data_IF_345582171037
#
_entry.id   IF_345582171037
#
_cell.length_a   1.000
_cell.length_b   1.000
_cell.length_c   1.000
_cell.angle_alpha   90.00
_cell.angle_beta   90.00
_cell.angle_gamma   90.00
#
_symmetry.space_group_name_H-M   'P 1'
#
loop_
_entity.id
_entity.type
_entity.pdbx_description
1 polymer ?
#
# COMPACT_ATOMS: atom_id res chain seq x y z
N UNK A 1 4.87 43.94 1.49
CA UNK A 1 5.65 43.10 2.15
C UNK A 1 6.31 42.56 1.15
N UNK A 2 7.01 42.29 0.26
CA UNK A 2 7.61 40.96 -0.63
C UNK A 2 8.38 39.99 0.10
N UNK A 3 7.98 39.20 -0.11
CA UNK A 3 8.66 38.26 1.22
C UNK A 3 9.18 36.95 -0.57
N UNK A 4 10.57 36.84 0.19
CA UNK A 4 11.59 36.29 -0.99
C UNK A 4 11.04 35.27 -1.45
N UNK A 5 10.69 34.66 -2.67
CA UNK A 5 10.47 33.87 -3.59
C UNK A 5 11.89 32.48 -3.44
N UNK A 6 11.35 31.88 -1.93
CA UNK A 6 12.18 30.51 -1.42
C UNK A 6 11.90 29.31 -2.80
N UNK A 7 12.88 29.50 -4.19
CA UNK A 7 12.55 28.39 -4.97
C UNK A 7 12.70 27.14 -4.31
N UNK A 8 11.58 26.54 -4.22
CA UNK A 8 11.89 25.09 -4.05
C UNK A 8 12.06 24.31 -5.23
N UNK A 9 12.93 23.42 -4.89
CA UNK A 9 13.56 22.11 -6.28
C UNK A 9 12.71 21.36 -6.05
N UNK A 10 12.75 20.48 -7.49
CA UNK A 10 11.67 19.31 -7.37
C UNK A 10 11.84 18.10 -6.63
N UNK A 11 13.28 18.38 -6.26
CA UNK A 11 13.67 17.16 -4.78
C UNK A 11 12.90 17.76 -3.12
N UNK A 12 12.98 18.88 -2.90
CA UNK A 12 12.85 19.76 -1.62
C UNK A 12 11.53 19.71 -2.14
N UNK A 13 10.77 19.99 -3.08
CA UNK A 13 9.35 19.94 -2.96
C UNK A 13 8.57 18.37 -2.72
N UNK A 14 9.18 17.14 -3.25
CA UNK A 14 8.76 15.57 -2.46
C UNK A 14 9.33 15.96 -0.97
N UNK A 15 10.27 16.12 -0.76
CA UNK A 15 10.70 15.61 0.68
C UNK A 15 10.02 16.54 1.75
N UNK A 16 9.20 17.63 1.34
CA UNK A 16 8.36 18.72 2.03
C UNK A 16 6.75 17.69 1.79
N UNK A 17 6.57 17.26 0.90
CA UNK A 17 5.36 16.91 0.68
C UNK A 17 5.35 15.50 1.62
N UNK A 18 6.17 14.77 1.77
CA UNK A 18 7.02 13.64 2.29
C UNK A 18 6.48 13.96 3.85
N UNK A 19 6.57 15.19 4.56
CA UNK A 19 6.53 15.39 5.62
C UNK A 19 5.47 15.76 6.00
N UNK A 20 4.35 16.39 4.97
CA UNK A 20 3.45 17.02 5.25
C UNK A 20 2.40 15.49 5.53
N UNK A 21 2.40 14.57 4.40
CA UNK A 21 1.74 13.03 4.64
C UNK A 21 2.09 12.27 5.62
N UNK A 22 3.55 12.24 6.40
CA UNK A 22 3.85 12.16 8.10
C UNK A 22 3.38 12.34 8.79
N UNK A 23 2.88 13.98 8.66
CA UNK A 23 1.97 14.64 9.55
C UNK A 23 0.59 14.59 10.09
N UNK A 24 -0.03 13.89 8.71
CA UNK A 24 -1.11 13.80 9.04
C UNK A 24 -2.35 14.91 9.10
N UNK A 25 -1.67 16.22 8.86
CA UNK A 25 -2.70 17.38 9.23
C UNK A 25 -2.94 17.89 7.96
N UNK A 26 -3.85 18.48 7.85
CA UNK A 26 -4.72 19.44 7.08
C UNK A 26 -3.62 20.55 5.88
N UNK A 27 -3.16 20.10 5.14
CA UNK A 27 -2.56 21.38 4.30
C UNK A 27 -2.30 22.71 4.98
N UNK A 28 -3.50 23.12 5.23
CA UNK A 28 -3.82 24.71 5.56
C UNK A 28 -2.81 24.49 6.91
N UNK A 29 -2.94 24.33 7.75
CA UNK A 29 -3.21 24.11 9.05
C UNK A 29 -0.86 23.93 8.91
N UNK A 30 -0.50 22.97 8.20
CA UNK A 30 0.61 22.60 8.51
C UNK A 30 1.53 23.58 6.98
N UNK A 31 0.91 24.03 6.32
CA UNK A 31 1.63 25.08 5.80
C UNK A 31 1.71 26.51 6.82
N UNK A 32 0.83 26.72 7.57
CA UNK A 32 1.08 28.11 8.05
C UNK A 32 1.92 27.92 9.59
N UNK A 33 2.49 26.91 9.74
CA UNK A 33 2.85 26.21 11.08
C UNK A 33 4.89 26.26 10.74
N UNK A 34 5.17 26.98 10.85
CA UNK A 34 7.27 27.34 10.43
C UNK A 34 7.50 28.15 9.76
N UNK A 35 8.40 29.04 9.97
CA UNK A 35 8.85 29.92 9.26
C UNK A 35 9.52 29.16 7.52
N UNK A 36 10.04 28.05 7.61
CA UNK A 36 10.45 26.79 6.37
C UNK A 36 9.82 26.20 5.62
N UNK A 37 8.10 26.78 5.89
CA UNK A 37 7.03 25.69 4.85
C UNK A 37 6.79 26.80 3.66
N UNK A 38 6.32 25.95 2.71
CA UNK A 38 5.88 26.29 1.68
C UNK A 38 4.36 27.68 1.65
N UNK A 39 3.96 28.32 0.86
CA UNK A 39 3.16 29.07 1.10
C UNK A 39 1.85 27.94 0.66
N UNK A 40 0.63 28.44 1.22
CA UNK A 40 -0.18 27.20 0.86
C UNK A 40 -0.27 27.08 -0.54
N UNK A 41 -0.68 28.03 -1.23
CA UNK A 41 -1.32 28.60 -2.30
C UNK A 41 -0.34 28.02 -3.61
N UNK A 42 0.83 28.24 -2.85
CA UNK A 42 2.49 27.24 -4.15
C UNK A 42 2.43 26.29 -3.46
N UNK A 43 1.78 25.72 -2.39
CA UNK A 43 1.95 24.04 -1.98
C UNK A 43 1.03 23.28 -2.55
N UNK A 44 -0.08 23.50 -2.39
CA UNK A 44 -1.62 22.86 -3.53
C UNK A 44 -1.20 22.64 -4.83
N UNK A 45 -0.43 23.27 -5.10
CA UNK A 45 -0.25 23.23 -6.87
C UNK A 45 1.04 22.29 -6.89
N UNK A 46 1.93 22.11 -6.37
CA UNK A 46 2.57 21.07 -6.35
C UNK A 46 2.65 19.96 -7.24
N UNK A 47 3.34 18.75 -7.75
CA UNK A 47 2.52 17.98 -8.48
C UNK A 47 2.45 16.87 -7.72
N UNK A 48 3.47 16.38 -6.43
CA UNK A 48 3.19 15.65 -5.79
C UNK A 48 1.95 15.76 -4.60
N UNK A 49 1.80 16.92 -4.78
CA UNK A 49 0.42 17.07 -3.78
C UNK A 49 -0.68 16.61 -4.41
N UNK A 50 -0.40 17.19 -6.11
CA UNK A 50 -1.61 16.93 -6.58
C UNK A 50 -1.57 15.38 -6.80
N UNK A 51 -0.70 14.66 -6.88
CA UNK A 51 -0.70 13.35 -6.78
C UNK A 51 -1.37 12.50 -5.48
N UNK A 52 -0.90 13.02 -4.64
CA UNK A 52 -1.37 12.52 -3.44
C UNK A 52 -2.60 13.05 -2.62
N UNK A 53 -3.46 13.65 -3.66
CA UNK A 53 -5.29 14.55 -3.56
C UNK A 53 -5.78 13.32 -4.08
N UNK A 54 -5.20 13.13 -5.31
CA UNK A 54 -6.00 12.47 -6.67
C UNK A 54 -6.53 10.67 -5.44
N UNK A 55 -5.14 10.47 -4.74
CA UNK A 55 -5.24 8.78 -4.83
C UNK A 55 -5.99 8.98 -3.25
N UNK A 56 -6.08 9.88 -2.30
CA UNK A 56 -6.82 10.29 -1.04
C UNK A 56 -7.87 10.60 -1.30
N UNK A 57 -8.25 11.14 -2.19
CA UNK A 57 -9.72 12.38 -2.82
C UNK A 57 -11.05 11.14 -3.34
N UNK A 58 -10.74 9.75 -3.09
CA UNK A 58 -11.64 8.94 -3.27
C UNK A 58 -12.06 8.28 -1.99
N UNK A 59 -11.74 8.72 -0.81
CA UNK A 59 -12.08 8.05 0.17
C UNK A 59 -12.63 9.19 1.81
N UNK A 60 -13.83 9.19 1.83
CA UNK A 60 -14.26 10.04 2.94
C UNK A 60 -14.87 11.45 2.26
N UNK A 61 -16.15 11.95 2.12
CA UNK A 61 -16.67 13.12 2.26
C UNK A 61 -17.96 12.36 2.86
N UNK A 62 -18.38 12.08 4.46
CA UNK A 62 -19.66 12.63 5.10
C UNK A 62 -19.82 13.97 5.21
N UNK A 63 -20.89 14.58 4.68
CA UNK A 63 -21.35 16.09 4.76
C UNK A 63 -22.58 15.71 4.10
N UNK A 64 -24.25 15.41 4.83
CA UNK A 64 -25.23 15.87 4.44
C UNK A 64 -24.63 17.44 5.06
N UNK A 65 -26.13 18.08 4.61
CA UNK A 65 -26.36 18.81 3.58
C UNK A 65 -26.48 20.44 3.06
N UNK A 66 -26.34 21.05 2.29
CA UNK A 66 -26.28 22.57 1.85
C UNK A 66 -27.45 22.61 0.10
N UNK A 67 -28.22 22.80 0.43
CA UNK A 67 -28.87 22.90 -1.25
C UNK A 67 -28.42 24.36 -1.68
N UNK A 68 -27.64 24.14 -3.21
CA UNK A 68 -27.77 25.41 -3.97
C UNK A 68 -28.77 24.75 -4.60
N UNK A 69 -29.97 25.64 -4.98
CA UNK A 69 -30.71 25.55 -5.73
C UNK A 69 -29.73 26.34 -7.57
N UNK A 70 -29.74 25.31 -8.34
CA UNK A 70 -29.24 25.79 -9.97
C UNK A 70 -29.25 24.60 -10.63
N UNK A 71 -30.00 24.89 -11.66
CA UNK A 71 -30.72 23.87 -12.86
C UNK A 71 -29.40 22.88 -13.75
N UNK A 72 -30.22 21.78 -13.91
CA UNK A 72 -30.11 20.95 -14.82
C UNK A 72 -29.19 20.91 -15.93
N UNK A 73 -28.02 20.04 -15.41
CA UNK A 73 -27.81 18.63 -16.90
C UNK A 73 -27.61 17.77 -16.29
N UNK A 74 -28.48 16.69 -16.76
CA UNK A 74 -28.50 15.23 -16.62
C UNK A 74 -27.12 14.31 -18.05
N UNK A 75 -26.35 14.46 -17.58
CA UNK A 75 -25.12 13.51 -17.91
C UNK A 75 -24.72 12.98 -17.79
N UNK A 76 -25.43 11.37 -16.51
CA UNK A 76 -24.62 10.39 -15.90
C UNK A 76 -24.77 9.10 -16.58
N UNK A 77 -25.53 8.66 -17.56
CA UNK A 77 -25.04 7.56 -17.66
C UNK A 77 -23.91 7.33 -18.76
N UNK A 78 -23.59 8.07 -19.61
CA UNK A 78 -22.23 8.11 -20.06
C UNK A 78 -20.67 8.05 -19.69
N UNK A 79 -20.37 8.52 -18.43
CA UNK A 79 -19.50 8.54 -17.52
C UNK A 79 -19.12 7.24 -17.10
N UNK A 80 -20.52 7.07 -16.09
CA UNK A 80 -20.43 5.75 -15.07
C UNK A 80 -20.27 4.93 -16.18
N UNK A 81 -20.14 4.41 -17.25
CA UNK A 81 -20.43 3.40 -17.84
C UNK A 81 -18.74 3.11 -18.31
N UNK A 82 -18.17 4.36 -18.38
CA UNK A 82 -16.35 4.55 -18.89
C UNK A 82 -15.14 4.27 -17.56
N UNK A 83 -16.20 4.99 -16.70
CA UNK A 83 -15.10 4.61 -15.20
C UNK A 83 -15.23 3.25 -14.79
N UNK A 84 -16.49 2.18 -15.03
CA UNK A 84 -16.73 1.00 -14.57
C UNK A 84 -15.81 0.05 -15.93
N UNK A 85 -15.84 0.39 -16.97
CA UNK A 85 -14.74 -0.40 -17.88
C UNK A 85 -13.26 -0.14 -17.44
N UNK A 86 -12.97 0.99 -17.14
CA UNK A 86 -11.84 1.30 -16.90
C UNK A 86 -11.33 0.85 -15.20
N UNK A 87 -12.27 0.78 -14.39
CA UNK A 87 -11.91 0.38 -13.07
C UNK A 87 -12.14 -1.32 -13.36
N UNK A 88 -12.66 -1.95 -14.27
CA UNK A 88 -12.68 -3.56 -14.27
C UNK A 88 -11.51 -3.74 -15.14
N UNK A 89 -10.67 -3.29 -16.22
CA UNK A 89 -10.17 -3.25 -16.64
C UNK A 89 -8.15 -3.28 -16.07
N UNK A 90 -8.16 -2.10 -15.45
CA UNK A 90 -7.39 -1.86 -14.02
C UNK A 90 -7.54 -2.76 -13.32
N UNK A 91 -8.65 -3.63 -12.34
CA UNK A 91 -8.56 -4.78 -11.58
C UNK A 91 -7.62 -5.97 -12.17
N UNK A 92 -8.32 -6.31 -13.76
CA UNK A 92 -7.21 -7.62 -14.05
C UNK A 92 -5.98 -6.94 -14.55
N UNK A 93 -5.59 -6.27 -14.60
CA UNK A 93 -4.28 -5.93 -14.96
C UNK A 93 -3.29 -5.62 -13.39
N UNK A 94 -4.18 -5.22 -12.16
CA UNK A 94 -3.54 -5.33 -10.85
C UNK A 94 -3.18 -6.93 -10.57
N UNK A 95 -4.33 -7.58 -10.67
CA UNK A 95 -4.40 -9.28 -10.64
C UNK A 95 -3.64 -10.18 -11.35
N UNK A 96 -3.26 -9.43 -12.62
CA UNK A 96 -2.39 -9.89 -13.30
C UNK A 96 -0.94 -9.90 -13.20
N UNK A 97 -0.89 -8.51 -12.51
CA UNK A 97 0.65 -7.82 -11.88
C UNK A 97 1.00 -8.63 -10.82
N UNK A 98 0.01 -8.95 -9.69
CA UNK A 98 0.26 -9.78 -8.73
C UNK A 98 0.48 -11.56 -8.82
N UNK A 99 0.17 -11.80 -10.06
CA UNK A 99 0.45 -13.06 -10.10
C UNK A 99 1.80 -13.44 -10.92
N UNK A 100 2.46 -12.00 -11.62
CA UNK A 100 3.29 -12.53 -11.77
C UNK A 100 4.39 -12.43 -10.93
N UNK A 101 4.19 -11.18 -9.75
CA UNK A 101 4.83 -10.91 -8.87
C UNK A 101 5.08 -11.96 -7.72
N UNK A 102 3.72 -13.14 -8.01
CA UNK A 102 3.88 -14.06 -6.77
C UNK A 102 4.37 -14.69 -6.99
N UNK A 103 4.67 -15.38 -9.14
CA UNK A 103 5.27 -16.13 -9.76
C UNK A 103 6.83 -16.16 -9.89
N UNK A 104 7.29 -14.63 -9.68
CA UNK A 104 8.42 -14.26 -9.37
C UNK A 104 9.03 -14.42 -8.21
N UNK A 105 8.75 -13.93 -7.02
CA UNK A 105 8.76 -14.35 -5.58
C UNK A 105 8.76 -15.70 -5.42
N UNK A 106 7.84 -16.78 -5.92
CA UNK A 106 8.14 -17.93 -5.89
C UNK A 106 9.00 -18.87 -6.45
N UNK A 107 9.50 -18.23 -8.11
CA UNK A 107 10.63 -18.65 -8.46
C UNK A 107 11.75 -18.17 -7.71
N UNK A 108 11.94 -17.48 -7.45
CA UNK A 108 13.38 -16.84 -6.14
C UNK A 108 13.41 -17.14 -4.68
N UNK A 109 12.60 -18.01 -4.39
CA UNK A 109 12.15 -18.34 -3.27
C UNK A 109 11.90 -20.01 -2.90
N UNK A 110 12.18 -20.89 -4.32
CA UNK A 110 12.32 -22.08 -4.47
C UNK A 110 13.02 -23.12 -3.47
N UNK A 111 14.33 -22.72 -3.66
CA UNK A 111 15.13 -23.27 -3.47
C UNK A 111 14.98 -23.06 -1.67
N UNK A 112 14.76 -22.10 -1.37
CA UNK A 112 14.88 -22.12 0.29
C UNK A 112 13.59 -22.93 1.16
N UNK A 113 12.34 -22.76 -0.22
CA UNK A 113 11.40 -23.07 0.46
C UNK A 113 11.45 -25.06 0.08
N UNK A 114 12.05 -25.55 -0.59
CA UNK A 114 12.19 -26.59 -0.98
C UNK A 114 13.23 -27.50 0.23
N UNK A 115 14.34 -26.53 0.97
CA UNK A 115 15.45 -26.82 2.08
C UNK A 115 14.86 -26.80 3.24
N UNK A 116 13.77 -25.99 3.33
CA UNK A 116 13.18 -26.05 4.47
C UNK A 116 12.24 -27.46 4.28
N UNK A 117 11.52 -27.32 3.26
CA UNK A 117 10.58 -28.66 3.31
C UNK A 117 11.09 -30.31 3.84
N UNK A 118 12.47 -29.99 3.19
CA UNK A 118 13.15 -31.04 3.44
C UNK A 118 14.12 -31.48 4.83
N UNK A 119 14.40 -30.40 5.47
CA UNK A 119 14.61 -29.66 6.64
C UNK A 119 12.86 -30.50 7.84
N UNK A 120 11.80 -30.26 7.20
CA UNK A 120 11.11 -30.48 8.24
C UNK A 120 10.72 -32.11 8.06
N UNK A 121 10.91 -32.47 6.94
CA UNK A 121 10.87 -34.05 6.39
C UNK A 121 12.25 -34.78 7.48
N UNK A 122 13.46 -34.14 7.54
CA UNK A 122 14.36 -34.84 8.48
C UNK A 122 14.09 -34.82 9.47
N UNK A 123 13.42 -33.65 10.25
CA UNK A 123 13.52 -33.89 11.86
C UNK A 123 12.11 -34.80 12.00
N UNK A 124 11.00 -34.81 11.67
CA UNK A 124 10.42 -35.57 11.67
C UNK A 124 10.41 -37.25 11.27
N UNK A 125 11.63 -37.72 10.31
CA UNK A 125 12.09 -38.95 10.63
C UNK A 125 13.33 -38.99 11.56
N UNK A 126 13.77 -38.09 12.30
CA UNK A 126 14.57 -37.99 12.94
C UNK A 126 13.46 -38.49 14.39
N UNK A 127 12.33 -37.74 14.81
CA UNK A 127 11.53 -37.76 16.03
C UNK A 127 11.33 -39.21 15.82
N UNK A 128 10.74 -39.80 14.70
CA UNK A 128 10.22 -40.98 14.58
C UNK A 128 11.13 -41.92 14.80
N UNK A 129 12.38 -41.88 14.10
CA UNK A 129 13.43 -42.74 14.85
C UNK A 129 13.97 -42.42 16.49
N UNK A 130 13.83 -41.35 16.80
CA UNK A 130 13.93 -41.37 18.36
C UNK A 130 13.10 -41.78 19.30
N UNK A 131 11.52 -42.17 18.99
CA UNK A 131 10.61 -43.10 19.35
C UNK A 131 10.18 -44.30 18.95
N UNK A 132 11.10 -44.60 17.93
CA UNK A 132 11.37 -45.95 18.26
C UNK A 132 12.42 -46.62 18.67
N UNK A 133 13.29 -45.84 18.49
CA UNK A 133 14.63 -46.28 19.37
C UNK A 133 14.34 -46.23 21.17
N UNK A 134 13.28 -45.83 21.83
CA UNK A 134 12.82 -45.49 23.00
C UNK A 134 12.03 -46.39 23.62
N UNK A 135 11.33 -47.37 22.21
CA UNK A 135 10.90 -48.72 22.99
C UNK A 135 11.83 -50.00 23.42
N UNK A 136 11.59 -50.04 24.78
CA UNK A 136 12.59 -50.83 25.71
C UNK A 136 12.15 -52.51 24.94
N UNK A 137 13.30 -53.17 24.42
CA UNK A 137 13.21 -54.45 24.13
C UNK A 137 12.53 -55.39 25.51
N UNK A 138 11.08 -55.33 25.56
CA UNK A 138 10.69 -55.16 27.26
C UNK A 138 9.89 -56.77 26.28
N UNK A 139 10.81 -58.00 26.50
CA UNK A 139 10.06 -59.25 25.81
C UNK A 139 11.03 -60.23 25.89
N UNK A 140 11.25 -61.01 27.55
CA UNK A 140 12.23 -61.95 27.27
C UNK A 140 13.42 -62.38 28.34
N UNK A 141 13.39 -62.04 29.41
CA UNK A 141 14.06 -62.25 30.41
C UNK A 141 13.19 -63.03 31.53
N UNK A 142 12.06 -64.37 31.30
CA UNK A 142 11.88 -64.97 32.42
C UNK A 142 12.72 -66.60 32.03
N UNK A 143 13.18 -67.02 32.69
CA UNK A 143 13.75 -68.38 33.12
C UNK A 143 14.31 -69.29 32.12
#
# INVERSE_FOLDING_TARGET
>A
MAGKGVEYTAEMQEMLVKEWIKSGEAATSWCGADDNRPHYNTFKNWPAVIAHRATTGRGYKRSTPAKPQGIRVSSKPLVDDIDSQFEEWYAQECEAKKAAAYDRWLSENQEAIEQRALEKVRAELASKRAKMAVKPADVGEDL
#
